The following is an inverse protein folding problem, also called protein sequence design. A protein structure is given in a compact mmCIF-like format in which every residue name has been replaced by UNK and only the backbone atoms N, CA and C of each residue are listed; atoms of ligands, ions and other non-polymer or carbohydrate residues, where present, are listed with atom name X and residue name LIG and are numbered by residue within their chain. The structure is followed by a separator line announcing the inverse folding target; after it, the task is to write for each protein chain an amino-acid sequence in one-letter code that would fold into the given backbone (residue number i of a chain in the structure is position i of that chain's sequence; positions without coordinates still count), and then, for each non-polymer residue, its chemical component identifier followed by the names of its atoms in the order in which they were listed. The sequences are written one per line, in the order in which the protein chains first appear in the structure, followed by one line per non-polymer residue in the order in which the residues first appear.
data_IF_303453554305
#
_entry.id   IF_303453554305
#
_cell.length_a   1.000
_cell.length_b   1.000
_cell.length_c   1.000
_cell.angle_alpha   90.00
_cell.angle_beta   90.00
_cell.angle_gamma   90.00
#
_symmetry.space_group_name_H-M   'P 1'
#
loop_
_entity.id
_entity.type
_entity.pdbx_description
1 polymer ?
#
# COMPACT_ATOMS: atom_id res chain seq x y z
N UNK A 1 31.77 -42.41 8.24
CA UNK A 1 30.65 -41.25 8.47
C UNK A 1 30.17 -40.03 7.96
N UNK A 2 29.18 -40.00 7.14
CA UNK A 2 28.86 -38.66 6.24
C UNK A 2 27.94 -37.22 7.34
N UNK A 3 28.18 -36.22 7.20
CA UNK A 3 27.13 -35.35 7.79
C UNK A 3 26.38 -35.07 6.32
N UNK A 4 25.07 -34.80 6.80
CA UNK A 4 24.48 -33.78 5.38
C UNK A 4 24.74 -32.28 5.72
N UNK A 5 25.36 -32.03 4.59
CA UNK A 5 25.68 -30.59 4.29
C UNK A 5 24.46 -29.45 4.02
N UNK A 6 23.16 -29.87 4.18
CA UNK A 6 22.27 -28.93 4.39
C UNK A 6 22.07 -29.30 5.99
N UNK A 7 21.70 -29.92 6.88
CA UNK A 7 20.99 -29.87 7.93
C UNK A 7 21.76 -30.50 9.13
N UNK A 8 23.30 -30.76 9.01
CA UNK A 8 24.08 -31.50 9.79
C UNK A 8 24.07 -32.72 10.51
N UNK A 9 23.15 -33.33 9.92
CA UNK A 9 22.75 -34.30 10.86
C UNK A 9 23.53 -35.75 10.41
N UNK A 10 23.90 -36.59 11.46
CA UNK A 10 24.80 -38.13 10.40
C UNK A 10 23.78 -38.45 9.80
N UNK A 11 24.45 -39.06 8.59
CA UNK A 11 23.78 -40.33 7.98
C UNK A 11 24.42 -41.11 7.49
N UNK A 12 23.71 -42.06 7.31
CA UNK A 12 24.21 -43.54 6.44
C UNK A 12 25.12 -43.80 5.58
N UNK A 13 26.53 -44.32 5.87
CA UNK A 13 27.38 -44.19 4.06
C UNK A 13 26.89 -44.14 3.50
N UNK A 14 25.69 -45.14 2.75
CA UNK A 14 25.30 -45.79 1.65
C UNK A 14 23.79 -44.97 1.61
N UNK A 15 23.31 -43.83 2.59
CA UNK A 15 22.32 -43.21 2.04
C UNK A 15 22.05 -42.74 0.94
N UNK A 16 21.61 -42.58 -0.15
CA UNK A 16 21.03 -41.38 -1.25
C UNK A 16 20.53 -40.22 -1.01
N UNK A 17 19.62 -40.28 0.28
CA UNK A 17 18.65 -38.89 0.57
C UNK A 17 18.95 -39.11 2.54
N UNK A 18 19.53 -37.75 2.65
CA UNK A 18 18.79 -37.43 4.00
C UNK A 18 17.42 -37.64 4.27
N UNK A 19 17.30 -38.43 5.30
CA UNK A 19 15.91 -38.46 6.04
C UNK A 19 15.25 -37.33 6.81
N UNK A 20 16.21 -36.61 7.18
CA UNK A 20 15.25 -35.36 7.53
C UNK A 20 15.21 -34.16 7.49
N UNK A 21 15.81 -33.96 6.24
CA UNK A 21 15.67 -32.44 4.61
C UNK A 21 15.87 -32.78 4.05
N UNK A 22 15.58 -34.44 3.17
CA UNK A 22 15.65 -35.09 2.10
C UNK A 22 16.15 -35.01 0.76
N UNK A 23 17.45 -33.93 1.34
CA UNK A 23 18.83 -33.73 0.48
C UNK A 23 19.63 -34.73 0.14
N UNK A 24 19.78 -34.78 -1.26
CA UNK A 24 20.84 -35.71 -2.01
C UNK A 24 22.05 -35.57 -1.64
N UNK A 25 22.09 -37.02 -1.09
CA UNK A 25 23.83 -37.18 -0.76
C UNK A 25 24.58 -37.77 -1.74
N UNK A 26 25.89 -37.09 -2.24
CA UNK A 26 26.41 -37.35 -3.25
C UNK A 26 27.47 -38.08 -2.61
N UNK A 27 27.75 -39.43 -3.52
CA UNK A 27 28.88 -40.38 -2.66
C UNK A 27 29.92 -39.44 -2.88
N UNK A 28 31.36 -39.52 -1.91
CA UNK A 28 32.42 -39.35 -2.32
C UNK A 28 33.20 -39.50 -3.44
N UNK A 29 32.96 -40.31 -4.35
CA UNK A 29 33.59 -40.52 -5.28
C UNK A 29 33.92 -39.48 -6.57
N UNK A 30 33.06 -38.63 -6.80
CA UNK A 30 32.84 -37.90 -7.45
C UNK A 30 32.84 -36.41 -7.28
N UNK A 31 33.74 -35.89 -6.84
CA UNK A 31 33.57 -33.67 -6.42
C UNK A 31 33.58 -33.70 -7.51
N UNK A 32 32.18 -33.04 -7.86
CA UNK A 32 31.70 -31.71 -8.34
C UNK A 32 30.99 -30.72 -7.53
N UNK A 33 31.93 -29.99 -6.49
CA UNK A 33 31.34 -29.35 -6.10
C UNK A 33 30.16 -28.03 -6.71
N UNK A 34 30.34 -28.12 -8.00
CA UNK A 34 29.80 -27.18 -8.73
C UNK A 34 28.61 -27.73 -9.23
N UNK A 35 27.63 -29.00 -8.69
CA UNK A 35 26.68 -30.04 -9.11
C UNK A 35 25.90 -29.21 -7.62
N UNK A 36 26.43 -29.45 -6.45
CA UNK A 36 26.01 -29.15 -5.13
C UNK A 36 25.40 -27.62 -5.21
N UNK A 37 26.43 -26.71 -5.65
CA UNK A 37 25.76 -25.28 -5.42
C UNK A 37 24.57 -24.91 -6.51
N UNK A 38 24.97 -25.76 -7.67
CA UNK A 38 23.66 -25.45 -8.89
C UNK A 38 22.25 -26.34 -8.44
N UNK A 39 22.61 -27.23 -7.50
CA UNK A 39 21.26 -27.77 -6.83
C UNK A 39 20.57 -26.43 -5.96
N UNK A 40 21.26 -26.01 -5.40
CA UNK A 40 21.18 -25.39 -4.42
C UNK A 40 20.31 -24.01 -4.84
N UNK A 41 21.20 -23.39 -6.09
CA UNK A 41 20.19 -22.47 -6.75
C UNK A 41 19.63 -22.70 -7.37
N UNK A 42 19.07 -24.09 -7.45
CA UNK A 42 18.01 -23.93 -8.63
C UNK A 42 16.74 -24.09 -7.81
N UNK A 43 17.12 -24.55 -6.36
CA UNK A 43 16.10 -24.82 -5.36
C UNK A 43 15.56 -23.05 -5.01
N UNK A 44 16.09 -22.33 -4.42
CA UNK A 44 16.38 -21.23 -4.11
C UNK A 44 15.80 -20.42 -5.17
N UNK A 45 15.92 -20.96 -6.50
CA UNK A 45 15.22 -20.44 -7.72
C UNK A 45 13.68 -20.75 -7.61
N UNK A 46 13.76 -21.76 -7.52
CA UNK A 46 12.43 -22.57 -7.34
C UNK A 46 11.50 -22.18 -6.12
N UNK A 47 12.07 -21.57 -4.84
CA UNK A 47 11.44 -21.00 -3.77
C UNK A 47 11.45 -19.59 -3.94
N UNK A 48 11.78 -19.04 -5.00
CA UNK A 48 11.15 -17.22 -5.33
C UNK A 48 9.75 -17.68 -6.24
N UNK A 49 9.10 -17.21 -5.68
CA UNK A 49 7.23 -17.92 -6.71
C UNK A 49 7.55 -16.50 -7.90
N UNK A 50 6.79 -17.07 -9.22
CA UNK A 50 7.21 -16.97 -10.58
C UNK A 50 6.43 -14.97 -10.02
N UNK A 51 6.08 -14.92 -9.32
CA UNK A 51 5.69 -13.22 -8.74
C UNK A 51 6.57 -12.68 -8.71
N UNK A 52 7.52 -13.41 -7.92
CA UNK A 52 8.84 -12.29 -7.47
C UNK A 52 9.76 -11.81 -8.50
N UNK A 53 9.81 -12.89 -9.49
CA UNK A 53 10.61 -12.70 -11.07
C UNK A 53 10.04 -11.24 -11.57
N UNK A 54 8.82 -11.26 -11.55
CA UNK A 54 8.43 -9.82 -12.78
C UNK A 54 8.43 -8.91 -12.02
N UNK A 55 8.66 -7.93 -13.38
CA UNK A 55 9.23 -6.25 -13.26
C UNK A 55 7.95 -5.98 -12.28
N UNK A 56 8.27 -4.63 -11.51
CA UNK A 56 6.71 -3.67 -11.18
C UNK A 56 5.99 -3.45 -12.00
N UNK A 57 6.37 -3.47 -13.27
CA UNK A 57 5.28 -3.16 -14.59
C UNK A 57 4.26 -3.93 -14.43
N UNK A 58 4.84 -5.27 -14.88
CA UNK A 58 4.38 -6.83 -15.09
C UNK A 58 3.60 -6.78 -13.57
N UNK A 59 3.70 -6.67 -12.55
CA UNK A 59 2.79 -6.84 -10.93
C UNK A 59 1.73 -6.05 -10.92
N UNK A 60 2.19 -4.54 -11.19
CA UNK A 60 0.88 -3.90 -11.04
C UNK A 60 -0.11 -4.33 -12.28
N UNK A 61 0.10 -4.28 -13.74
CA UNK A 61 -0.48 -4.94 -14.97
C UNK A 61 -1.53 -6.17 -14.58
N UNK A 62 -0.49 -7.28 -13.74
CA UNK A 62 -1.80 -8.33 -13.14
C UNK A 62 -2.29 -7.88 -12.08
N UNK A 63 -2.36 -6.74 -11.35
CA UNK A 63 -2.85 -6.01 -10.22
C UNK A 63 -4.01 -5.46 -10.97
N UNK A 64 -4.04 -4.61 -11.67
CA UNK A 64 -5.05 -3.89 -12.33
C UNK A 64 -6.28 -5.06 -13.39
N UNK A 65 -5.53 -6.01 -13.63
CA UNK A 65 -6.55 -7.18 -14.30
C UNK A 65 -7.24 -7.70 -13.58
N UNK A 66 -6.65 -8.45 -12.06
CA UNK A 66 -7.37 -9.16 -11.35
C UNK A 66 -8.53 -8.23 -10.35
N UNK A 67 -8.12 -6.49 -10.68
CA UNK A 67 -8.81 -5.81 -10.05
C UNK A 67 -10.47 -5.08 -11.29
N UNK A 68 -9.79 -5.41 -12.25
CA UNK A 68 -10.69 -4.97 -13.63
C UNK A 68 -11.66 -6.00 -13.31
N UNK A 69 -11.27 -7.53 -13.29
CA UNK A 69 -12.36 -8.53 -13.25
C UNK A 69 -13.69 -8.49 -11.73
N UNK A 70 -12.80 -8.11 -10.59
CA UNK A 70 -13.28 -8.26 -9.68
C UNK A 70 -14.51 -6.95 -9.22
N UNK A 71 -14.07 -5.93 -9.94
CA UNK A 71 -15.07 -4.46 -9.75
C UNK A 71 -16.14 -4.61 -10.89
N UNK A 72 -15.48 -4.87 -12.33
CA UNK A 72 -16.60 -4.65 -13.03
C UNK A 72 -17.81 -5.81 -12.84
N UNK A 73 -17.02 -7.27 -12.56
CA UNK A 73 -18.17 -7.93 -12.36
C UNK A 73 -18.88 -7.17 -10.59
N UNK A 74 -18.72 -6.95 -10.01
CA UNK A 74 -19.36 -6.08 -9.01
C UNK A 74 -20.37 -5.31 -9.51
N UNK A 75 -19.84 -4.21 -10.42
CA UNK A 75 -20.94 -3.28 -11.40
C UNK A 75 -22.13 -4.28 -11.87
N UNK A 76 -21.83 -4.94 -12.24
CA UNK A 76 -22.70 -6.08 -13.10
C UNK A 76 -24.20 -6.60 -12.16
N UNK A 77 -23.18 -7.17 -11.63
CA UNK A 77 -23.78 -7.40 -10.12
C UNK A 77 -25.02 -7.11 -10.05
N UNK A 78 -24.07 -5.64 -8.81
CA UNK A 78 -25.24 -4.72 -8.39
C UNK A 78 -26.04 -3.86 -9.18
N UNK A 79 -26.11 -3.37 -10.67
CA UNK A 79 -26.59 -3.07 -11.15
C UNK A 79 -28.22 -3.94 -11.51
N UNK A 80 -27.72 -5.62 -11.60
CA UNK A 80 -28.70 -6.54 -11.88
C UNK A 80 -29.44 -6.84 -10.99
N UNK A 81 -28.77 -6.95 -10.16
CA UNK A 81 -29.62 -6.66 -8.30
C UNK A 81 -30.41 -5.56 -8.32
N UNK A 82 -30.51 -4.53 -8.35
CA UNK A 82 -31.38 -3.05 -8.20
C UNK A 82 -32.38 -2.62 -9.33
N UNK A 83 -31.96 -3.89 -10.33
CA UNK A 83 -32.74 -3.48 -11.87
C UNK A 83 -33.84 -5.05 -11.43
N UNK A 84 -33.84 -6.04 -10.80
CA UNK A 84 -34.61 -7.14 -10.19
C UNK A 84 -35.42 -6.44 -9.28
N UNK A 85 -34.76 -6.22 -8.35
CA UNK A 85 -35.52 -5.48 -7.40
C UNK A 85 -36.31 -3.99 -7.61
N UNK A 86 -36.14 -3.05 -7.87
CA UNK A 86 -36.66 -1.94 -8.33
C UNK A 86 -37.40 -1.87 -9.70
N UNK A 87 -36.55 -2.48 -10.70
CA UNK A 87 -37.39 -2.27 -11.90
C UNK A 87 -36.67 -1.05 -12.55
N UNK A 88 -35.85 -0.52 -11.94
CA UNK A 88 -35.13 1.30 -12.18
C UNK A 88 -33.85 0.90 -11.41
N UNK A 89 -32.92 2.14 -11.78
CA UNK A 89 -31.81 2.07 -11.49
C UNK A 89 -31.41 3.15 -10.66
N UNK A 90 -31.26 2.69 -9.18
CA UNK A 90 -31.86 3.92 -7.84
C UNK A 90 -30.74 3.47 -6.66
N UNK A 91 -30.16 2.61 -6.06
CA UNK A 91 -29.12 2.26 -5.49
C UNK A 91 -27.65 2.09 -6.13
N UNK A 92 -27.71 1.24 -7.11
CA UNK A 92 -27.13 0.41 -7.98
C UNK A 92 -25.81 1.59 -8.46
N UNK A 93 -26.13 3.07 -8.91
CA UNK A 93 -25.68 4.01 -9.51
C UNK A 93 -23.92 4.34 -8.28
N UNK A 94 -24.65 4.58 -7.27
CA UNK A 94 -23.75 4.91 -5.88
C UNK A 94 -22.23 3.75 -6.33
N UNK A 95 -21.92 2.22 -6.24
CA UNK A 95 -21.14 1.10 -5.95
C UNK A 95 -20.95 1.19 -7.13
N UNK A 96 -21.56 1.50 -7.98
CA UNK A 96 -21.23 1.46 -9.50
C UNK A 96 -20.14 2.50 -10.04
N UNK A 97 -20.55 3.70 -9.23
CA UNK A 97 -19.72 4.77 -9.75
C UNK A 97 -18.44 4.84 -9.02
N UNK A 98 -18.45 4.18 -8.20
CA UNK A 98 -16.98 4.45 -7.19
C UNK A 98 -16.22 3.29 -7.80
N UNK A 99 -16.69 2.04 -8.50
CA UNK A 99 -16.43 0.61 -8.75
C UNK A 99 -15.08 1.58 -10.38
N UNK A 100 -16.05 2.23 -10.99
CA UNK A 100 -15.39 2.74 -12.03
C UNK A 100 -14.52 3.86 -11.83
N UNK A 101 -14.59 5.01 -10.42
CA UNK A 101 -13.12 5.70 -10.44
C UNK A 101 -12.18 4.87 -9.54
N UNK A 102 -12.10 3.76 -8.91
CA UNK A 102 -11.27 3.04 -8.24
C UNK A 102 -10.82 2.51 -9.72
N UNK A 103 -11.51 1.77 -10.61
CA UNK A 103 -10.51 1.27 -11.50
C UNK A 103 -9.91 2.00 -12.59
N UNK A 104 -10.52 3.48 -13.24
CA UNK A 104 -9.87 4.57 -13.95
C UNK A 104 -8.65 5.05 -13.08
N UNK A 105 -8.40 4.78 -11.31
CA UNK A 105 -7.34 5.50 -10.23
C UNK A 105 -6.00 4.19 -10.60
N UNK A 106 -6.24 2.80 -10.51
CA UNK A 106 -6.24 1.51 -10.96
C UNK A 106 -5.17 1.74 -12.20
N UNK A 107 -6.16 2.27 -13.38
CA UNK A 107 -5.14 2.11 -14.85
C UNK A 107 -4.13 3.50 -14.46
N UNK A 108 -4.72 4.43 -14.15
CA UNK A 108 -3.52 5.71 -14.14
C UNK A 108 -2.46 5.25 -13.32
N UNK A 109 -2.69 4.25 -12.27
CA UNK A 109 -1.54 4.12 -11.24
C UNK A 109 -0.15 3.08 -11.86
N UNK A 110 -1.23 2.26 -12.80
CA UNK A 110 -0.15 1.17 -13.41
C UNK A 110 0.52 1.90 -15.36
N UNK A 111 0.07 2.68 -15.84
CA UNK A 111 0.08 3.02 -16.98
C UNK A 111 0.76 4.78 -16.39
N UNK A 112 0.49 5.34 -16.11
CA UNK A 112 1.16 6.81 -15.29
C UNK A 112 2.01 6.86 -14.57
N UNK A 113 2.49 6.24 -13.88
CA UNK A 113 3.11 6.06 -12.60
C UNK A 113 4.47 7.00 -13.30
N UNK A 114 5.18 6.90 -14.44
CA UNK A 114 6.04 7.97 -14.86
C UNK A 114 5.75 9.40 -15.11
N UNK A 115 4.92 9.53 -15.07
CA UNK A 115 4.96 10.99 -14.95
C UNK A 115 3.65 11.21 -14.17
N UNK A 116 4.28 11.38 -12.88
CA UNK A 116 3.66 11.52 -11.35
C UNK A 116 2.38 12.33 -11.46
N UNK A 117 2.86 13.91 -11.79
CA UNK A 117 2.12 14.89 -11.89
C UNK A 117 0.84 14.59 -12.62
N UNK A 118 0.79 14.38 -13.57
CA UNK A 118 -0.18 14.00 -14.91
C UNK A 118 -1.33 12.83 -13.74
N UNK A 119 -0.89 11.50 -12.97
CA UNK A 119 -1.45 10.78 -12.48
C UNK A 119 -2.05 11.36 -11.54
N UNK A 120 -1.46 12.43 -10.73
CA UNK A 120 -2.22 12.86 -9.54
C UNK A 120 -3.09 13.84 -9.91
N UNK A 121 -2.69 15.09 -10.99
CA UNK A 121 -4.47 15.52 -11.88
C UNK A 121 -5.36 14.89 -12.05
N UNK A 122 -5.14 13.34 -12.45
CA UNK A 122 -5.93 12.62 -13.05
C UNK A 122 -6.79 12.17 -12.27
N UNK A 123 -6.40 11.34 -11.05
CA UNK A 123 -6.92 11.13 -10.08
C UNK A 123 -7.73 11.90 -9.15
N UNK A 124 -7.47 13.13 -9.01
CA UNK A 124 -8.00 13.88 -8.57
C UNK A 124 -8.87 14.82 -8.98
N UNK A 125 -9.31 14.79 -10.63
CA UNK A 125 -10.49 14.82 -11.43
C UNK A 125 -11.62 13.91 -11.37
N UNK A 126 -10.96 12.64 -11.34
CA UNK A 126 -12.11 11.12 -11.04
C UNK A 126 -12.71 11.33 -10.21
N UNK A 127 -11.98 11.54 -8.61
CA UNK A 127 -12.71 11.80 -7.61
C UNK A 127 -13.60 13.12 -7.51
N UNK A 128 -13.58 13.98 -7.96
CA UNK A 128 -13.85 15.25 -7.58
C UNK A 128 -15.38 14.89 -9.07
N UNK A 129 -14.59 13.95 -9.82
CA UNK A 129 -16.48 13.87 -11.15
C UNK A 129 -17.11 12.58 -9.79
N UNK A 130 -16.73 12.08 -9.27
CA UNK A 130 -17.36 10.81 -8.23
C UNK A 130 -17.90 12.09 -7.63
N UNK A 131 -17.76 13.12 -6.89
CA UNK A 131 -18.65 13.77 -5.69
C UNK A 131 -19.72 14.78 -6.14
N UNK A 132 -19.48 15.01 -7.53
CA UNK A 132 -20.52 15.59 -8.66
C UNK A 132 -21.38 14.80 -8.78
N UNK A 133 -21.00 13.54 -8.96
CA UNK A 133 -22.36 12.74 -9.39
C UNK A 133 -22.84 12.35 -8.34
N UNK A 134 -22.31 12.35 -7.00
CA UNK A 134 -23.13 11.86 -5.82
C UNK A 134 -23.64 13.12 -5.10
N UNK A 135 -23.89 14.55 -5.55
CA UNK A 135 -24.30 15.45 -5.23
C UNK A 135 -25.13 14.89 -6.39
N UNK A 136 -25.36 14.83 -7.50
CA UNK A 136 -26.61 14.71 -8.09
C UNK A 136 -27.53 13.69 -8.48
N UNK A 137 -27.15 12.26 -7.66
CA UNK A 137 -27.93 11.55 -7.23
C UNK A 137 -28.39 11.95 -5.96
N UNK A 138 -27.85 12.77 -5.13
CA UNK A 138 -28.59 13.30 -3.88
C UNK A 138 -29.59 14.37 -4.05
N UNK A 139 -29.82 14.67 -5.38
CA UNK A 139 -30.67 15.92 -5.68
C UNK A 139 -30.06 17.50 -5.72
N UNK A 140 -28.55 17.60 -6.37
CA UNK A 140 -27.96 18.62 -5.95
C UNK A 140 -28.12 19.56 -4.97
N UNK A 141 -27.81 18.94 -3.58
CA UNK A 141 -27.73 19.56 -2.32
C UNK A 141 -26.42 20.66 -2.40
N UNK A 142 -25.49 20.64 -3.37
CA UNK A 142 -24.27 21.89 -3.55
C UNK A 142 -23.26 21.11 -2.35
N UNK A 143 -23.13 19.73 -1.62
CA UNK A 143 -22.30 19.73 -0.45
C UNK A 143 -21.12 19.06 -1.97
N UNK A 144 -20.90 19.40 -2.55
CA UNK A 144 -19.58 18.96 -4.01
C UNK A 144 -18.72 19.82 -3.24
N UNK A 145 -19.67 21.56 -3.43
CA UNK A 145 -18.94 22.52 -3.62
C UNK A 145 -18.19 23.01 -1.96
N UNK A 146 -19.33 22.80 -1.28
CA UNK A 146 -19.18 23.33 0.14
C UNK A 146 -18.65 22.52 1.47
N UNK A 147 -18.45 21.69 1.06
CA UNK A 147 -17.58 20.07 1.93
C UNK A 147 -16.53 19.78 0.77
N UNK A 148 -17.14 18.83 0.06
CA UNK A 148 -16.44 17.78 -0.94
C UNK A 148 -15.18 18.34 -1.05
N UNK A 149 -15.59 18.96 -2.38
CA UNK A 149 -13.98 19.56 -2.33
C UNK A 149 -12.78 20.44 -1.90
N UNK A 150 -13.25 21.37 -1.18
CA UNK A 150 -12.41 21.84 0.12
C UNK A 150 -11.31 20.22 0.66
N UNK A 151 -12.32 19.24 0.99
CA UNK A 151 -11.89 17.85 1.72
C UNK A 151 -10.83 17.40 0.85
N UNK A 152 -11.77 17.24 -0.63
CA UNK A 152 -10.58 16.88 -1.29
C UNK A 152 -9.69 17.38 -1.94
N UNK A 153 -9.36 18.96 -1.74
CA UNK A 153 -7.78 19.53 -2.04
C UNK A 153 -7.09 19.71 -0.76
N UNK A 154 -7.93 19.64 0.45
CA UNK A 154 -6.93 19.22 1.53
C UNK A 154 -6.30 17.78 1.53
N UNK A 155 -6.64 16.50 1.41
CA UNK A 155 -6.43 15.25 0.78
C UNK A 155 -4.96 15.53 0.32
N UNK A 156 -5.48 15.89 -1.28
CA UNK A 156 -4.15 16.03 -2.49
C UNK A 156 -3.04 16.76 -1.74
N UNK A 157 -3.39 18.28 -1.05
CA UNK A 157 -2.49 19.49 -0.74
C UNK A 157 -1.92 18.70 0.16
N UNK A 158 -2.17 17.58 1.25
CA UNK A 158 -1.55 16.87 1.97
C UNK A 158 -0.70 15.63 1.55
N UNK A 159 -0.80 15.06 0.85
CA UNK A 159 -0.28 14.28 0.16
C UNK A 159 0.84 14.68 -0.70
N UNK A 160 0.50 15.39 -1.76
CA UNK A 160 2.08 16.22 -2.72
C UNK A 160 2.71 16.67 -0.90
N UNK A 161 2.60 17.40 0.31
CA UNK A 161 3.82 17.84 0.84
C UNK A 161 4.17 16.71 1.09
N UNK A 162 3.10 15.37 1.46
CA UNK A 162 4.12 14.01 2.27
C UNK A 162 5.47 13.88 1.22
N UNK A 163 4.69 13.90 -0.18
CA UNK A 163 5.93 13.18 -1.50
C UNK A 163 7.01 14.54 -1.62
N UNK A 164 6.68 15.56 -0.91
CA UNK A 164 8.25 16.70 -1.05
C UNK A 164 8.77 16.52 -0.02
N UNK A 165 7.94 16.33 1.22
CA UNK A 165 9.06 15.96 1.89
C UNK A 165 9.83 14.32 2.39
N UNK A 166 9.17 13.68 1.94
CA UNK A 166 9.90 12.52 1.33
C UNK A 166 11.15 12.35 0.97
N UNK A 167 10.94 13.03 -0.81
CA UNK A 167 11.79 13.27 -1.18
C UNK A 167 13.10 14.72 -0.91
N UNK A 168 12.91 15.78 -0.14
CA UNK A 168 13.57 16.14 0.63
C UNK A 168 14.15 15.31 1.86
N UNK A 169 14.15 14.18 2.36
CA UNK A 169 14.67 13.53 3.53
C UNK A 169 16.07 12.86 3.21
N UNK A 170 17.11 13.16 3.99
CA UNK A 170 18.34 12.48 3.44
C UNK A 170 18.09 10.98 3.67
N UNK A 171 17.33 10.89 4.88
CA UNK A 171 17.42 9.44 5.49
C UNK A 171 16.29 8.80 5.36
N UNK A 172 15.71 8.21 4.57
CA UNK A 172 14.48 7.22 4.66
C UNK A 172 14.49 6.52 5.95
N UNK A 173 13.01 6.47 6.72
CA UNK A 173 12.67 4.90 7.59
C UNK A 173 11.68 5.70 8.70
N UNK A 174 12.06 5.57 9.89
CA UNK A 174 10.70 6.29 10.63
C UNK A 174 10.50 7.82 10.75
N UNK A 175 10.89 8.42 10.36
CA UNK A 175 10.52 9.80 9.92
C UNK A 175 9.58 9.98 8.89
N UNK A 176 9.42 9.25 8.04
CA UNK A 176 8.13 9.04 6.75
C UNK A 176 7.18 8.66 7.76
N UNK A 177 6.82 7.88 8.43
CA UNK A 177 6.00 7.47 9.27
C UNK A 177 5.29 8.44 9.90
N UNK A 178 5.91 8.86 11.04
CA UNK A 178 6.13 10.11 11.36
C UNK A 178 5.14 11.51 10.62
N UNK A 179 5.96 12.02 9.84
CA UNK A 179 5.49 12.46 9.04
C UNK A 179 4.09 12.53 8.19
N UNK A 180 3.44 10.92 7.76
CA UNK A 180 2.41 10.25 7.20
C UNK A 180 1.43 10.40 8.56
N UNK A 181 1.77 10.45 10.04
CA UNK A 181 1.11 10.45 11.19
C UNK A 181 0.79 11.95 11.50
N UNK A 182 1.66 13.00 11.43
CA UNK A 182 1.28 14.26 11.62
C UNK A 182 0.35 14.74 10.78
N UNK A 183 0.50 14.61 9.37
CA UNK A 183 -0.43 14.36 8.40
C UNK A 183 -2.14 14.22 8.57
N UNK A 184 -2.11 12.86 8.77
CA UNK A 184 -3.22 12.34 9.28
C UNK A 184 -4.53 13.24 10.29
N UNK A 185 -3.08 13.32 11.21
CA UNK A 185 -3.93 14.19 12.53
C UNK A 185 -4.52 15.92 11.80
N UNK A 186 -3.73 16.44 10.88
CA UNK A 186 -4.27 17.75 10.85
C UNK A 186 -4.92 17.67 9.73
N UNK A 187 -5.17 16.57 8.87
CA UNK A 187 -5.99 16.01 7.95
C UNK A 187 -7.49 15.77 8.55
N UNK A 188 -7.41 14.67 9.59
CA UNK A 188 -8.68 14.67 10.80
C UNK A 188 -9.14 15.86 11.20
N UNK A 189 -8.14 16.60 11.54
CA UNK A 189 -8.91 17.84 12.17
C UNK A 189 -9.53 18.70 11.20
N UNK A 190 -9.21 18.80 10.14
CA UNK A 190 -9.23 19.72 8.92
C UNK A 190 -10.84 18.98 8.48
N UNK A 191 -10.85 17.53 8.60
CA UNK A 191 -12.29 17.23 8.38
C UNK A 191 -13.23 17.54 8.86
N UNK A 192 -13.02 17.13 10.41
CA UNK A 192 -13.99 17.66 11.26
C UNK A 192 -14.59 19.14 11.39
N UNK A 193 -13.19 19.87 10.91
CA UNK A 193 -13.58 21.29 11.28
C UNK A 193 -14.54 21.59 10.02
N UNK A 194 -14.48 21.34 8.79
CA UNK A 194 -15.42 21.62 7.98
C UNK A 194 -16.95 20.90 7.98
N UNK A 195 -16.59 19.47 8.02
CA UNK A 195 -17.94 18.91 8.25
C UNK A 195 -19.10 19.54 9.50
N UNK A 196 -18.18 20.17 10.49
CA UNK A 196 -18.72 20.84 11.91
C UNK A 196 -19.36 22.71 11.38
N UNK A 197 -18.62 23.25 10.21
CA UNK A 197 -19.29 24.54 9.93
C UNK A 197 -19.94 23.90 8.78
N UNK A 198 -20.14 23.15 7.93
CA UNK A 198 -21.11 22.83 7.14
C UNK A 198 -22.58 22.55 7.72
N UNK A 199 -22.42 21.35 8.72
CA UNK A 199 -23.33 21.16 9.45
C UNK A 199 -23.69 22.23 11.03
N UNK A 200 -23.28 22.64 11.40
CA UNK A 200 -23.34 23.87 12.62
C UNK A 200 -23.37 25.07 12.06
N UNK A 201 -22.68 25.74 11.71
CA UNK A 201 -22.14 26.84 10.96
C UNK A 201 -20.98 27.02 12.22
N UNK A 202 -20.28 26.64 12.57
CA UNK A 202 -19.74 26.63 13.46
C UNK A 202 -18.22 25.84 13.66
N UNK A 203 -17.23 26.18 13.94
CA UNK A 203 -16.20 25.22 14.41
C UNK A 203 -15.88 24.33 16.16
N UNK A 204 -16.77 22.82 16.03
CA UNK A 204 -16.34 22.14 17.10
C UNK A 204 -15.38 20.90 16.65
N UNK A 205 -14.62 20.96 17.02
CA UNK A 205 -13.50 19.56 17.30
C UNK A 205 -13.19 19.00 18.30
N UNK A 206 -14.29 17.55 18.04
CA UNK A 206 -14.32 16.87 19.31
C UNK A 206 -12.75 15.39 18.87
N UNK A 207 -13.49 14.47 18.38
CA UNK A 207 -12.50 12.93 18.26
C UNK A 207 -10.97 13.31 17.32
N UNK A 208 -11.27 14.57 16.32
CA UNK A 208 -10.03 14.79 15.58
C UNK A 208 -8.92 15.78 16.62
N UNK A 209 -8.82 16.24 17.60
CA UNK A 209 -8.27 16.74 18.57
C UNK A 209 -7.25 15.40 19.11
N UNK A 210 -8.30 14.44 19.37
CA UNK A 210 -8.03 13.34 20.29
C UNK A 210 -6.52 12.34 19.15
N UNK A 211 -7.00 12.47 18.55
CA UNK A 211 -6.20 11.67 17.11
C UNK A 211 -5.04 12.83 16.52
N UNK A 212 -5.40 13.82 16.48
CA UNK A 212 -4.00 14.80 16.57
C UNK A 212 -3.03 14.77 17.53
N UNK A 213 -3.33 15.17 18.68
CA UNK A 213 -2.83 14.78 19.71
C UNK A 213 -1.76 13.52 20.16
N UNK A 214 -2.44 12.48 20.11
CA UNK A 214 -2.08 11.17 19.74
C UNK A 214 -1.24 10.89 18.84
N UNK A 215 -1.36 11.62 17.75
CA UNK A 215 -0.43 11.33 16.19
C UNK A 215 1.01 12.09 16.45
N UNK A 216 0.44 13.30 16.89
CA UNK A 216 1.94 14.20 17.08
C UNK A 216 2.63 13.10 18.44
N UNK A 217 2.17 13.19 19.81
CA UNK A 217 3.18 12.03 20.30
C UNK A 217 3.59 11.51 19.89
N UNK A 218 3.10 9.91 19.23
CA UNK A 218 3.93 9.23 18.62
C UNK A 218 4.92 9.65 17.60
N UNK A 219 4.43 10.87 16.89
CA UNK A 219 5.53 11.21 15.58
C UNK A 219 6.69 11.98 16.49
N UNK A 220 6.49 12.69 17.26
CA UNK A 220 7.65 13.03 18.26
C UNK A 220 8.59 11.83 18.88
N UNK A 221 8.00 10.99 19.35
CA UNK A 221 8.85 9.73 19.85
C UNK A 221 10.05 9.08 18.77
N UNK A 222 9.19 9.06 17.68
CA UNK A 222 9.32 8.30 15.84
C UNK A 222 10.57 9.01 15.30
N UNK A 223 10.44 10.62 15.41
CA UNK A 223 11.84 11.20 15.01
C UNK A 223 12.61 11.30 15.87
N UNK A 224 12.39 11.40 17.16
CA UNK A 224 13.68 10.85 18.40
C UNK A 224 14.57 10.40 18.06
N UNK A 225 13.95 8.89 18.31
CA UNK A 225 14.26 7.86 17.31
C UNK A 225 15.49 7.44 16.49
N UNK A 226 15.12 8.17 15.11
CA UNK A 226 15.49 8.31 14.29
C UNK A 226 16.33 9.46 13.98
N UNK A 227 16.34 10.24 14.63
CA UNK A 227 17.60 11.34 14.52
C UNK A 227 18.91 10.96 15.82
N UNK A 228 18.31 10.93 16.99
CA UNK A 228 18.77 10.87 17.93
C UNK A 228 19.26 9.48 18.28
N UNK A 229 18.83 8.29 17.94
CA UNK A 229 19.28 6.84 18.57
C UNK A 229 20.06 6.26 17.47
N UNK A 230 19.42 6.58 16.19
CA UNK A 230 20.18 6.17 15.02
C UNK A 230 21.59 5.84 15.03
N UNK A 231 22.05 7.17 15.65
CA UNK A 231 23.38 7.91 15.57
C UNK A 231 24.16 7.32 16.75
N UNK A 232 23.84 6.85 17.52
CA UNK A 232 24.21 6.09 18.69
C UNK A 232 24.23 4.87 18.69
N UNK A 233 23.04 4.13 17.64
CA UNK A 233 23.43 2.37 18.08
C UNK A 233 24.59 2.25 16.28
N UNK A 234 25.16 2.99 16.19
CA UNK A 234 25.90 3.33 14.95
C UNK A 234 27.65 3.44 15.90
N UNK A 235 27.30 4.04 16.46
CA UNK A 235 28.62 4.40 17.79
C UNK A 235 29.29 2.81 18.08
N UNK A 236 28.27 1.83 18.67
CA UNK A 236 28.73 0.48 19.08
C UNK A 236 29.57 -0.15 18.03
N UNK A 237 29.02 0.14 16.83
CA UNK A 237 30.19 -0.81 15.71
C UNK A 237 31.42 -0.03 15.47
N UNK A 238 31.58 1.17 16.01
CA UNK A 238 32.83 1.97 16.17
C UNK A 238 33.95 1.72 16.89
N UNK A 239 33.39 1.16 18.32
CA UNK A 239 34.17 0.92 19.13
C UNK A 239 34.02 -0.43 19.10
N UNK A 240 35.14 -1.12 18.64
CA UNK A 240 35.10 -2.42 18.74
C UNK A 240 35.73 -3.01 20.82
N UNK A 241 33.99 -3.21 20.64
CA UNK A 241 33.98 -3.90 21.98
C UNK A 241 33.41 -5.12 21.82
#
# INVERSE_FOLDING_TARGET
MAHCPNCGVEVEENANFCSLCGERILDKTTENADFIKSGRALREEKLLTDYQRLTGYQKRKIFWQISGMILISGIIITIFVDFIGNRDITWSRYPATISLVLFINFTLNTFLRKKITLMVVLSFLSVAGLFILFDLYAGETGWKIKLGLPVLLAFYATFIALIYLIWNSKQKGLNIIAWALIAAGLLSAYTEGMISIYFRGTIHLGWSLIVMISAVLISILLLYIHYRLKRVTDLKRFFHI
#
